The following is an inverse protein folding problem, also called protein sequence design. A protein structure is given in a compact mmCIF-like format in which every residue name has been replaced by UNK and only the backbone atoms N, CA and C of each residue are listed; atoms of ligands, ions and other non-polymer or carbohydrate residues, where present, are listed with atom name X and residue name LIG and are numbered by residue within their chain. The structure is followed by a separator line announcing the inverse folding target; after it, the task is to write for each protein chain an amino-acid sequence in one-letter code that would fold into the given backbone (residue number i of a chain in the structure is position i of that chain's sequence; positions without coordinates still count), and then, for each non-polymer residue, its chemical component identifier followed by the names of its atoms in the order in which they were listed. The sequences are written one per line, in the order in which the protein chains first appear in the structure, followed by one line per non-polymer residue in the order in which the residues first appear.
data_IF_281160227390
#
_entry.id   IF_281160227390
#
_cell.length_a   1.000
_cell.length_b   1.000
_cell.length_c   1.000
_cell.angle_alpha   90.00
_cell.angle_beta   90.00
_cell.angle_gamma   90.00
#
_symmetry.space_group_name_H-M   'P 1'
#
loop_
_entity.id
_entity.type
_entity.pdbx_description
1 polymer ?
#
# COMPACT_ATOMS: atom_id res chain seq x y z
N UNK A 1 13.03 22.24 -13.86
CA UNK A 1 12.30 21.15 -14.41
C UNK A 1 11.97 20.01 -12.74
N UNK A 2 10.80 19.71 -12.54
CA UNK A 2 10.88 19.26 -12.02
C UNK A 2 11.32 17.65 -12.03
N UNK A 3 12.61 17.68 -11.25
CA UNK A 3 13.16 16.25 -11.59
C UNK A 3 12.76 15.25 -10.51
N UNK A 4 12.84 15.60 -9.51
CA UNK A 4 12.02 14.42 -8.40
C UNK A 4 10.71 14.09 -9.23
N UNK A 5 9.65 14.83 -9.89
CA UNK A 5 8.60 14.09 -10.18
C UNK A 5 8.48 13.32 -11.30
N UNK A 6 9.26 13.57 -12.00
CA UNK A 6 9.44 13.39 -13.47
C UNK A 6 10.33 11.58 -13.39
N UNK A 7 11.49 11.58 -12.12
CA UNK A 7 11.98 10.10 -11.48
C UNK A 7 10.82 9.40 -11.07
N UNK A 8 9.51 9.85 -10.31
CA UNK A 8 9.26 9.12 -9.67
C UNK A 8 7.79 8.58 -10.77
N UNK A 9 7.59 9.20 -11.44
CA UNK A 9 6.55 8.96 -12.91
C UNK A 9 7.19 7.85 -13.53
N UNK A 10 8.50 8.14 -13.80
CA UNK A 10 9.26 6.73 -14.71
C UNK A 10 8.91 5.55 -13.52
N UNK A 11 9.75 5.98 -12.34
CA UNK A 11 9.51 4.21 -11.70
C UNK A 11 8.51 3.95 -11.26
N UNK A 12 6.94 4.86 -11.02
CA UNK A 12 6.17 4.32 -10.90
C UNK A 12 5.33 3.23 -12.39
N UNK A 13 5.55 4.19 -13.51
CA UNK A 13 5.21 3.29 -14.51
C UNK A 13 6.18 1.84 -15.02
N UNK A 14 7.17 1.96 -14.08
CA UNK A 14 7.86 0.50 -14.36
C UNK A 14 8.86 1.09 -15.49
N UNK A 15 9.03 1.81 -15.77
CA UNK A 15 10.27 2.60 -16.68
C UNK A 15 11.66 2.64 -15.90
N UNK A 16 12.68 2.17 -16.45
CA UNK A 16 14.28 2.40 -15.88
C UNK A 16 14.45 3.67 -16.13
N UNK A 17 14.63 4.88 -15.72
CA UNK A 17 15.39 6.40 -15.88
C UNK A 17 16.63 6.25 -16.62
N UNK A 18 16.78 6.64 -17.40
CA UNK A 18 17.90 6.94 -18.11
C UNK A 18 19.08 8.34 -17.67
N UNK A 19 20.09 8.33 -17.42
CA UNK A 19 21.04 9.28 -16.83
C UNK A 19 22.20 9.01 -17.88
N UNK A 20 22.61 10.23 -18.44
CA UNK A 20 23.78 10.70 -18.67
C UNK A 20 24.70 11.44 -17.66
N UNK A 21 25.35 10.88 -16.86
CA UNK A 21 26.65 12.05 -16.17
C UNK A 21 27.84 11.33 -16.78
N UNK A 22 27.91 13.06 -16.49
CA UNK A 22 28.60 13.72 -17.37
C UNK A 22 29.99 13.95 -16.21
N UNK A 23 31.10 13.29 -16.31
CA UNK A 23 32.13 13.76 -15.48
C UNK A 23 33.73 13.42 -15.79
N UNK A 24 34.48 14.18 -15.17
CA UNK A 24 35.74 13.91 -15.33
C UNK A 24 36.25 12.80 -16.12
N UNK A 25 37.21 12.64 -16.82
CA UNK A 25 37.85 11.39 -17.51
C UNK A 25 38.52 10.13 -16.48
N UNK A 26 39.28 11.05 -15.54
CA UNK A 26 40.19 10.28 -14.38
C UNK A 26 39.49 9.86 -12.82
N UNK A 27 37.66 10.48 -12.83
CA UNK A 27 36.68 10.52 -12.13
C UNK A 27 36.47 9.67 -11.36
N UNK A 28 36.46 9.48 -10.05
CA UNK A 28 35.66 7.86 -9.30
C UNK A 28 34.34 8.55 -8.78
N UNK A 29 34.09 9.43 -8.82
CA UNK A 29 32.91 10.22 -8.05
C UNK A 29 31.48 9.31 -8.72
N UNK A 30 31.44 8.62 -10.24
CA UNK A 30 30.73 7.74 -10.11
C UNK A 30 30.30 6.10 -9.05
N UNK A 31 31.32 5.92 -8.69
CA UNK A 31 31.05 5.27 -7.49
C UNK A 31 30.44 5.65 -5.90
N UNK A 32 30.93 6.90 -6.11
CA UNK A 32 30.31 7.70 -4.85
C UNK A 32 29.06 7.76 -5.11
N UNK A 33 28.54 8.01 -6.29
CA UNK A 33 27.11 7.83 -6.75
C UNK A 33 26.57 6.40 -6.70
N UNK A 34 26.74 5.84 -7.00
CA UNK A 34 26.76 4.16 -7.23
C UNK A 34 26.76 3.96 -5.32
N UNK A 35 27.59 3.82 -4.63
CA UNK A 35 27.60 3.49 -3.52
C UNK A 35 26.59 4.25 -2.36
N UNK A 36 26.24 5.28 -2.37
CA UNK A 36 25.11 5.97 -1.64
C UNK A 36 23.63 5.74 -2.76
N UNK A 37 23.73 4.87 -3.62
CA UNK A 37 22.40 4.25 -4.48
C UNK A 37 21.85 2.97 -3.82
N UNK A 38 22.71 2.24 -3.25
CA UNK A 38 22.98 0.75 -2.81
C UNK A 38 21.90 -0.11 -4.03
N UNK A 39 21.50 -1.11 -3.36
CA UNK A 39 20.10 -1.65 -4.09
C UNK A 39 19.35 -1.34 -5.01
N UNK A 40 19.27 0.32 -4.83
CA UNK A 40 18.24 1.35 -6.14
C UNK A 40 19.29 1.27 -7.26
N UNK A 41 20.74 1.10 -7.49
CA UNK A 41 21.08 1.17 -8.22
C UNK A 41 20.41 0.25 -9.63
N UNK A 42 19.96 -0.89 -9.55
CA UNK A 42 19.46 -1.50 -10.17
C UNK A 42 17.96 -0.94 -11.21
N UNK A 43 17.60 0.37 -10.49
CA UNK A 43 16.68 0.84 -11.20
C UNK A 43 16.14 1.86 -12.01
N UNK A 44 17.75 2.22 -12.10
CA UNK A 44 18.79 3.01 -13.20
C UNK A 44 19.46 2.85 -14.11
N UNK A 45 19.33 3.37 -15.34
CA UNK A 45 20.44 3.12 -16.60
C UNK A 45 21.48 4.62 -16.71
N UNK A 46 22.38 4.15 -15.81
CA UNK A 46 23.39 5.56 -15.94
C UNK A 46 24.98 5.08 -16.78
N UNK A 47 24.93 5.99 -17.59
CA UNK A 47 25.75 5.93 -18.83
C UNK A 47 26.46 6.89 -18.22
N UNK A 48 28.05 6.77 -18.42
CA UNK A 48 29.16 7.58 -18.28
C UNK A 48 29.63 8.19 -19.84
N UNK A 49 29.76 9.44 -19.33
CA UNK A 49 30.61 10.58 -20.38
C UNK A 49 31.39 11.27 -20.25
N UNK A 50 32.69 10.73 -20.08
CA UNK A 50 33.76 11.44 -19.26
C UNK A 50 34.32 12.36 -20.47
N UNK A 51 34.65 13.71 -19.60
CA UNK A 51 35.14 14.87 -20.05
C UNK A 51 35.95 15.69 -19.56
N UNK A 52 36.88 16.04 -20.32
CA UNK A 52 37.79 17.55 -19.86
C UNK A 52 36.99 18.44 -19.14
N UNK A 53 36.97 18.33 -17.61
CA UNK A 53 36.25 19.18 -16.91
C UNK A 53 37.09 20.93 -17.00
N UNK A 54 38.54 20.88 -17.32
CA UNK A 54 39.26 21.86 -17.76
C UNK A 54 38.87 22.62 -18.76
N UNK A 55 38.35 22.22 -19.54
CA UNK A 55 37.77 22.37 -20.71
C UNK A 55 36.20 22.75 -20.96
N UNK A 56 36.11 24.40 -20.71
CA UNK A 56 34.27 25.04 -20.82
C UNK A 56 33.61 24.80 -22.02
N UNK A 57 34.51 24.19 -23.52
CA UNK A 57 34.03 23.70 -24.67
C UNK A 57 33.58 22.55 -24.79
N UNK A 58 34.37 21.81 -24.00
CA UNK A 58 34.49 20.15 -24.14
C UNK A 58 32.87 19.83 -23.27
N UNK A 59 32.74 20.70 -21.98
CA UNK A 59 31.94 20.34 -21.09
C UNK A 59 30.50 20.51 -21.66
N UNK A 60 30.43 21.77 -22.27
CA UNK A 60 29.14 22.86 -23.47
C UNK A 60 28.95 21.35 -23.99
N UNK A 61 29.62 20.60 -25.16
CA UNK A 61 29.58 19.58 -26.22
C UNK A 61 29.06 18.61 -25.61
N UNK A 62 29.80 18.25 -24.38
CA UNK A 62 28.82 17.14 -23.77
C UNK A 62 27.58 17.04 -23.21
N UNK A 63 27.56 18.35 -22.42
CA UNK A 63 25.91 18.81 -22.23
C UNK A 63 25.11 18.43 -23.68
N UNK A 64 25.38 19.49 -24.39
CA UNK A 64 24.94 19.16 -26.14
C UNK A 64 24.51 17.79 -26.24
N UNK A 65 25.58 17.03 -26.37
CA UNK A 65 25.17 15.13 -26.78
C UNK A 65 24.53 14.54 -26.47
N UNK A 66 24.44 14.55 -25.11
CA UNK A 66 23.67 14.00 -23.97
C UNK A 66 22.29 14.60 -23.71
N UNK A 67 21.88 15.37 -24.45
CA UNK A 67 20.92 16.13 -24.72
C UNK A 67 20.11 15.72 -25.59
N UNK A 68 20.72 15.35 -26.73
CA UNK A 68 20.27 14.55 -27.95
C UNK A 68 20.20 13.17 -27.68
N UNK A 69 20.73 12.70 -27.02
CA UNK A 69 20.90 11.18 -26.40
C UNK A 69 19.52 10.64 -25.89
N UNK A 70 19.31 9.75 -25.27
CA UNK A 70 18.13 8.97 -24.94
C UNK A 70 17.93 8.77 -23.54
N UNK A 71 18.27 9.83 -22.59
CA UNK A 71 18.42 10.26 -21.41
C UNK A 71 17.43 10.83 -21.21
N UNK A 72 16.60 10.58 -19.79
CA UNK A 72 15.88 11.35 -19.06
C UNK A 72 16.52 12.27 -18.51
N UNK A 73 17.49 12.09 -17.84
CA UNK A 73 18.38 13.01 -17.27
C UNK A 73 19.58 13.24 -17.50
N UNK A 74 19.98 14.38 -17.23
CA UNK A 74 21.42 14.83 -17.22
C UNK A 74 22.15 14.99 -16.02
N UNK A 75 23.11 14.92 -15.44
CA UNK A 75 24.27 14.95 -14.18
C UNK A 75 25.17 15.27 -14.68
N UNK A 76 25.70 16.85 -14.53
CA UNK A 76 27.25 16.78 -14.39
C UNK A 76 27.62 16.92 -12.65
N UNK A 77 28.50 16.16 -12.81
CA UNK A 77 29.04 15.63 -11.58
C UNK A 77 30.74 15.64 -11.47
N UNK A 78 31.44 16.44 -10.23
CA UNK A 78 32.38 16.09 -9.87
C UNK A 78 32.46 16.21 -8.43
N UNK A 79 33.98 15.22 -8.50
CA UNK A 79 34.85 15.05 -7.09
C UNK A 79 35.21 16.22 -6.89
N UNK A 80 35.97 16.58 -5.43
CA UNK A 80 36.88 17.71 -4.96
C UNK A 80 38.36 17.53 -5.87
N UNK A 81 39.02 18.79 -5.68
CA UNK A 81 40.02 19.30 -6.77
C UNK A 81 39.95 20.57 -7.18
N UNK A 82 40.95 20.77 -8.23
CA UNK A 82 41.02 21.63 -9.01
C UNK A 82 39.94 21.99 -9.68
N UNK A 83 39.83 23.29 -10.39
CA UNK A 83 39.08 23.48 -12.00
C UNK A 83 37.75 23.92 -11.84
N UNK A 84 36.91 23.76 -10.14
CA UNK A 84 35.98 24.57 -10.46
C UNK A 84 35.34 25.70 -10.88
N UNK A 85 35.99 26.60 -11.18
CA UNK A 85 36.32 27.88 -11.92
C UNK A 85 35.84 27.33 -13.64
N UNK A 86 36.39 26.15 -14.15
CA UNK A 86 35.88 26.23 -15.65
C UNK A 86 34.54 25.81 -15.27
N UNK A 87 33.83 25.03 -14.25
CA UNK A 87 32.51 25.07 -15.14
C UNK A 87 31.34 26.22 -14.72
N UNK A 88 32.06 27.63 -14.07
CA UNK A 88 31.65 28.83 -13.79
C UNK A 88 31.95 29.58 -14.98
N UNK A 89 32.31 29.19 -16.25
CA UNK A 89 32.42 29.52 -17.66
C UNK A 89 31.22 30.16 -18.21
N UNK A 90 30.77 31.15 -19.13
CA UNK A 90 29.35 31.35 -20.17
C UNK A 90 29.06 30.13 -21.14
N UNK A 91 30.06 29.64 -22.03
CA UNK A 91 30.10 28.66 -22.40
C UNK A 91 29.41 27.30 -21.66
N UNK A 92 29.53 27.21 -20.30
CA UNK A 92 28.76 25.96 -19.41
C UNK A 92 27.14 26.41 -19.18
N UNK A 93 27.26 27.45 -18.66
CA UNK A 93 26.15 28.17 -18.44
C UNK A 93 25.24 28.22 -19.49
N UNK A 94 25.35 28.55 -20.50
CA UNK A 94 24.34 29.01 -21.86
C UNK A 94 23.86 27.16 -22.08
N UNK A 95 24.78 26.32 -22.05
CA UNK A 95 24.66 25.13 -22.69
C UNK A 95 23.59 24.06 -21.06
N UNK A 96 23.58 24.70 -19.80
CA UNK A 96 22.94 24.12 -18.99
C UNK A 96 21.80 24.73 -19.27
N UNK A 97 21.87 25.88 -19.10
CA UNK A 97 20.61 27.25 -19.10
C UNK A 97 19.56 26.55 -21.23
N UNK A 98 20.23 26.47 -21.71
CA UNK A 98 19.54 26.28 -23.27
C UNK A 98 19.59 24.53 -23.20
N UNK A 99 19.78 23.67 -22.37
CA UNK A 99 19.14 22.56 -22.24
C UNK A 99 17.57 22.20 -22.33
N UNK A 100 17.59 20.71 -23.05
CA UNK A 100 15.68 20.69 -23.41
C UNK A 100 15.83 19.14 -22.49
N UNK A 101 16.56 18.94 -21.67
CA UNK A 101 16.37 18.07 -20.91
C UNK A 101 16.48 18.54 -19.39
N UNK A 102 15.92 18.12 -18.06
CA UNK A 102 16.57 18.34 -17.45
C UNK A 102 17.82 17.48 -16.90
N UNK A 103 18.49 18.85 -16.08
CA UNK A 103 19.46 18.42 -15.53
C UNK A 103 20.39 18.94 -14.41
N UNK A 104 21.03 18.25 -13.70
CA UNK A 104 21.28 18.12 -12.00
C UNK A 104 22.85 18.67 -12.16
N UNK A 105 23.48 19.12 -10.86
CA UNK A 105 24.78 19.30 -10.85
C UNK A 105 24.81 19.08 -9.44
N UNK A 106 25.85 18.24 -9.17
CA UNK A 106 26.83 17.68 -8.12
C UNK A 106 28.60 17.71 -7.53
N UNK A 107 29.03 18.96 -7.80
CA UNK A 107 30.05 19.44 -7.93
C UNK A 107 30.83 19.53 -6.84
N UNK A 108 30.84 19.07 -5.82
CA UNK A 108 31.23 18.73 -4.51
C UNK A 108 32.06 19.38 -3.53
N UNK A 109 31.58 21.24 -3.33
CA UNK A 109 32.07 21.77 -3.12
C UNK A 109 30.77 22.91 -2.05
N UNK A 110 31.18 24.04 -1.34
CA UNK A 110 30.26 24.44 -0.16
C UNK A 110 30.08 25.59 0.26
N UNK A 111 31.45 26.01 -0.31
CA UNK A 111 32.01 27.57 -0.18
C UNK A 111 30.94 29.00 -0.76
N UNK A 112 31.17 28.60 -2.56
CA UNK A 112 30.21 29.46 -3.28
C UNK A 112 29.34 29.05 -3.84
N UNK A 113 28.01 29.48 -4.44
CA UNK A 113 27.59 28.76 -5.34
C UNK A 113 27.85 29.41 -6.66
N UNK A 114 27.67 28.35 -7.55
CA UNK A 114 28.09 28.92 -9.13
C UNK A 114 27.03 29.10 -9.78
N UNK A 115 27.27 29.77 -10.59
CA UNK A 115 25.80 30.18 -11.64
C UNK A 115 25.38 28.55 -11.92
N UNK A 116 26.72 28.01 -12.77
CA UNK A 116 25.74 26.30 -13.16
C UNK A 116 25.44 25.57 -12.00
N UNK A 117 25.36 26.19 -10.80
CA UNK A 117 24.28 25.63 -9.58
C UNK A 117 23.20 25.97 -9.71
N UNK A 118 22.96 27.83 -10.07
CA UNK A 118 21.85 28.30 -10.20
C UNK A 118 20.85 27.90 -11.53
N UNK A 119 21.52 27.62 -12.48
CA UNK A 119 20.74 27.81 -13.64
C UNK A 119 20.14 26.32 -14.07
N UNK A 120 21.06 24.93 -13.06
CA UNK A 120 20.39 23.37 -13.40
C UNK A 120 18.89 23.59 -12.60
N UNK A 121 18.27 22.47 -12.88
CA UNK A 121 17.12 22.09 -12.20
C UNK A 121 17.45 21.66 -11.00
N UNK A 122 18.26 21.39 -10.81
CA UNK A 122 18.43 21.01 -8.89
C UNK A 122 20.33 20.55 -8.96
N UNK A 123 20.53 21.36 -7.90
CA UNK A 123 21.82 21.26 -7.54
C UNK A 123 22.26 20.39 -6.05
N UNK A 124 23.35 19.67 -6.16
CA UNK A 124 23.62 18.42 -4.87
C UNK A 124 24.98 19.06 -4.38
N UNK A 125 25.14 18.96 -3.17
CA UNK A 125 26.45 19.95 -2.59
C UNK A 125 27.79 18.61 -2.80
N UNK A 126 27.33 17.29 -3.22
CA UNK A 126 28.60 16.05 -3.39
C UNK A 126 27.37 15.12 -4.57
N UNK A 127 28.27 14.49 -5.26
CA UNK A 127 27.89 13.23 -5.99
C UNK A 127 27.22 12.17 -4.63
N UNK A 128 27.45 12.40 -3.36
CA UNK A 128 26.69 11.11 -2.46
C UNK A 128 25.39 11.86 -2.49
N UNK A 129 25.10 12.81 -2.20
CA UNK A 129 24.11 13.85 -2.22
C UNK A 129 22.85 13.61 -3.56
N UNK A 130 23.59 13.52 -5.22
CA UNK A 130 23.13 13.28 -5.31
C UNK A 130 22.48 11.63 -5.66
N UNK A 131 23.48 11.05 -5.46
CA UNK A 131 22.89 9.56 -5.22
C UNK A 131 21.47 9.06 -4.22
N UNK A 132 21.86 9.54 -3.05
CA UNK A 132 21.18 9.86 -1.89
C UNK A 132 19.65 10.28 -2.18
N UNK A 133 19.21 11.32 -3.24
CA UNK A 133 18.34 11.89 -4.25
C UNK A 133 17.04 10.84 -4.94
N UNK A 134 18.29 10.14 -5.38
CA UNK A 134 18.03 9.56 -6.47
C UNK A 134 17.64 8.10 -5.70
N UNK A 135 18.23 7.53 -4.59
CA UNK A 135 17.47 6.36 -3.31
C UNK A 135 16.40 6.59 -2.93
N UNK A 136 15.65 8.13 -2.70
CA UNK A 136 14.93 8.44 -1.96
C UNK A 136 13.72 8.42 -3.20
N UNK A 137 14.14 8.35 -4.39
CA UNK A 137 12.89 8.77 -5.39
C UNK A 137 12.40 6.78 -5.27
N UNK A 138 13.57 6.09 -5.69
CA UNK A 138 12.94 4.85 -5.75
C UNK A 138 12.34 4.15 -4.27
N UNK A 139 12.81 4.80 -3.19
CA UNK A 139 11.83 4.35 -1.56
C UNK A 139 10.68 5.32 -1.63
N UNK A 140 10.73 6.18 -2.69
CA UNK A 140 9.20 6.90 -2.57
C UNK A 140 8.02 6.13 -3.01
N UNK A 141 8.58 5.60 -4.31
CA UNK A 141 7.64 4.77 -5.12
C UNK A 141 7.26 3.06 -4.50
N UNK A 142 8.37 2.89 -3.85
CA UNK A 142 7.86 1.54 -3.29
C UNK A 142 7.30 1.48 -2.41
N UNK A 143 7.33 2.70 -1.07
CA UNK A 143 6.31 2.87 -0.13
C UNK A 143 5.07 3.30 -0.35
N UNK A 144 4.84 3.96 -1.35
CA UNK A 144 3.36 4.12 -2.09
C UNK A 144 3.20 2.85 -3.16
N UNK A 145 3.40 2.17 -3.34
CA UNK A 145 3.23 0.64 -4.09
C UNK A 145 3.06 -0.43 -2.61
N UNK A 146 3.52 -0.59 -1.37
CA UNK A 146 3.28 -1.03 -0.35
C UNK A 146 2.55 -0.96 0.23
N UNK A 147 2.12 0.48 0.14
CA UNK A 147 0.86 1.40 1.39
C UNK A 147 -0.53 0.80 0.23
N UNK A 148 -0.12 0.67 -1.36
CA UNK A 148 -1.48 0.50 -1.68
C UNK A 148 -1.84 -1.25 -1.55
N UNK A 149 -0.81 -1.77 -1.38
CA UNK A 149 -1.10 -3.68 -1.27
C UNK A 149 -1.84 -3.42 -0.57
N UNK A 150 -1.04 -3.09 1.14
CA UNK A 150 -1.35 -3.29 2.38
C UNK A 150 -3.42 -2.88 2.01
N UNK A 151 -3.44 -1.74 1.67
CA UNK A 151 -5.15 -1.37 1.50
C UNK A 151 -5.76 -2.04 0.82
N UNK A 152 -5.17 -2.72 0.22
CA UNK A 152 -6.00 -3.70 -1.01
C UNK A 152 -6.58 -4.93 0.48
N UNK A 153 -5.00 -5.12 1.40
CA UNK A 153 -5.16 -6.37 2.18
C UNK A 153 -6.27 -6.06 3.02
N UNK A 154 -6.35 -5.27 3.99
CA UNK A 154 -7.12 -4.43 4.95
C UNK A 154 -8.66 -4.63 4.33
N UNK A 155 -9.16 -3.83 3.26
CA UNK A 155 -10.56 -4.10 2.68
C UNK A 155 -11.30 -5.46 2.43
N UNK A 156 -9.97 -6.42 1.97
CA UNK A 156 -10.40 -7.54 1.62
C UNK A 156 -10.68 -8.58 3.17
N UNK A 157 -10.02 -8.20 4.46
CA UNK A 157 -9.82 -8.43 5.56
C UNK A 157 -11.02 -7.74 6.38
N UNK A 158 -11.50 -6.81 5.89
CA UNK A 158 -12.40 -6.04 6.73
C UNK A 158 -14.23 -6.75 6.11
N UNK A 159 -14.36 -7.10 4.24
CA UNK A 159 -15.23 -7.50 3.99
C UNK A 159 -15.44 -9.36 4.56
N UNK A 160 -14.50 -9.72 4.73
CA UNK A 160 -14.59 -11.25 4.94
C UNK A 160 -15.04 -11.39 6.66
N UNK A 161 -14.45 -10.22 7.22
CA UNK A 161 -15.10 -10.13 8.89
C UNK A 161 -16.69 -9.76 8.71
N UNK A 162 -16.91 -8.71 7.92
CA UNK A 162 -18.43 -8.17 7.41
C UNK A 162 -19.15 -9.60 7.52
N UNK A 163 -18.62 -10.36 6.32
CA UNK A 163 -19.19 -11.76 5.78
C UNK A 163 -19.31 -12.52 7.25
N UNK A 164 -18.43 -12.61 7.81
CA UNK A 164 -18.32 -13.72 9.32
C UNK A 164 -19.87 -13.14 10.55
N UNK A 165 -19.58 -12.13 10.63
CA UNK A 165 -20.39 -11.51 11.24
C UNK A 165 -21.75 -11.81 10.90
N UNK A 166 -22.63 -11.32 9.43
CA UNK A 166 -23.82 -11.89 9.28
C UNK A 166 -24.14 -13.63 9.24
N UNK A 167 -23.24 -14.56 9.22
CA UNK A 167 -22.99 -15.94 9.15
C UNK A 167 -23.43 -15.65 10.72
N UNK A 168 -22.67 -15.10 11.55
CA UNK A 168 -23.22 -15.72 13.05
C UNK A 168 -23.98 -14.99 13.71
N UNK A 169 -24.62 -13.68 12.89
CA UNK A 169 -25.76 -13.62 13.11
C UNK A 169 -27.14 -14.31 12.55
N UNK A 170 -26.94 -14.63 11.62
CA UNK A 170 -28.04 -16.24 11.27
C UNK A 170 -28.27 -16.89 11.93
N UNK A 171 -26.73 -17.54 12.31
CA UNK A 171 -26.78 -18.80 13.29
C UNK A 171 -26.84 -18.52 14.45
N UNK A 172 -26.98 -17.72 15.40
CA UNK A 172 -27.59 -17.50 16.44
C UNK A 172 -29.54 -17.24 16.26
N UNK A 173 -29.49 -16.46 15.59
CA UNK A 173 -31.10 -16.17 14.86
C UNK A 173 -31.89 -17.74 15.19
N UNK A 174 -31.07 -18.70 14.50
CA UNK A 174 -31.16 -20.01 14.02
C UNK A 174 -31.40 -20.50 15.75
N UNK A 175 -30.16 -20.62 16.41
CA UNK A 175 -30.20 -21.54 17.21
C UNK A 175 -31.40 -20.43 18.56
N UNK A 176 -31.69 -19.63 18.56
CA UNK A 176 -32.74 -19.20 19.31
C UNK A 176 -34.17 -19.55 18.94
N UNK A 177 -34.53 -19.86 17.30
CA UNK A 177 -35.61 -20.39 17.02
C UNK A 177 -36.19 -21.77 17.32
N UNK A 178 -34.82 -22.59 17.86
CA UNK A 178 -34.49 -24.12 17.82
C UNK A 178 -34.53 -24.06 19.19
N UNK A 179 -34.42 -23.44 20.12
CA UNK A 179 -34.00 -23.33 21.45
C UNK A 179 -35.92 -23.11 22.14
N UNK A 180 -36.62 -22.03 21.42
CA UNK A 180 -38.28 -22.02 21.18
C UNK A 180 -38.89 -23.26 21.00
N UNK A 181 -38.39 -23.66 19.69
CA UNK A 181 -39.26 -25.39 19.42
C UNK A 181 -38.70 -26.33 20.36
N UNK A 182 -37.76 -26.25 20.95
CA UNK A 182 -37.70 -27.27 21.85
C UNK A 182 -38.30 -27.45 23.14
N UNK A 183 -38.13 -26.04 23.44
CA UNK A 183 -38.84 -25.26 24.88
C UNK A 183 -40.49 -26.00 25.07
N UNK A 184 -41.05 -25.72 23.56
CA UNK A 184 -42.73 -25.92 22.94
C UNK A 184 -42.40 -27.45 23.31
N UNK A 185 -41.95 -28.13 22.64
CA UNK A 185 -42.17 -29.44 22.59
C UNK A 185 -41.65 -30.73 23.76
N UNK A 186 -41.10 -29.41 24.56
CA UNK A 186 -40.87 -30.69 26.33
C UNK A 186 -42.20 -30.18 26.97
N UNK A 187 -42.42 -29.04 26.82
CA UNK A 187 -43.69 -28.87 27.32
C UNK A 187 -45.58 -29.42 27.01
N UNK A 188 -45.43 -29.54 25.87
CA UNK A 188 -46.93 -30.81 24.74
C UNK A 188 -46.93 -31.76 25.82
N UNK A 189 -45.78 -32.50 26.04
CA UNK A 189 -46.03 -33.85 26.72
C UNK A 189 -46.76 -33.75 28.27
N UNK A 190 -46.02 -32.60 28.91
CA UNK A 190 -46.86 -32.14 30.19
C UNK A 190 -48.33 -31.96 30.16
N UNK A 191 -48.49 -31.05 29.04
CA UNK A 191 -49.77 -30.37 28.89
C UNK A 191 -50.64 -31.74 28.78
N UNK A 192 -50.23 -32.46 28.06
CA UNK A 192 -50.88 -33.95 27.58
C UNK A 192 -50.76 -34.57 28.72
N UNK A 193 -50.02 -34.72 29.32
CA UNK A 193 -50.10 -35.76 31.24
C UNK A 193 -50.81 -35.10 31.56
N UNK A 194 -51.18 -34.13 32.14
CA UNK A 194 -52.44 -33.06 32.65
C UNK A 194 -54.06 -33.16 32.11
N UNK A 195 -54.06 -33.29 31.36
CA UNK A 195 -55.10 -33.71 30.41
C UNK A 195 -55.86 -34.97 30.42
N UNK A 196 -54.92 -35.55 30.20
CA UNK A 196 -55.28 -37.10 30.46
C UNK A 196 -55.19 -37.40 32.21
N UNK A 197 -55.33 -36.91 33.06
CA UNK A 197 -55.11 -36.83 34.43
C UNK A 197 -56.37 -36.38 34.80
N UNK A 198 -56.89 -35.34 34.15
CA UNK A 198 -58.14 -34.45 34.35
C UNK A 198 -59.28 -35.36 33.80
N UNK A 199 -59.24 -36.10 32.43
CA UNK A 199 -60.32 -36.92 31.44
C UNK A 199 -60.30 -37.68 32.58
N UNK A 200 -58.90 -39.23 33.75
CA UNK A 200 -59.39 -40.49 33.90
C UNK A 200 -59.92 -39.59 35.34
N UNK A 201 -59.81 -38.17 35.60
CA UNK A 201 -60.33 -37.90 37.03
C UNK A 201 -61.88 -37.66 36.41
N UNK A 202 -62.08 -37.25 35.85
CA UNK A 202 -63.62 -37.31 35.67
C UNK A 202 -64.25 -38.60 35.09
N UNK A 203 -63.50 -39.52 34.62
CA UNK A 203 -64.34 -41.12 34.27
C UNK A 203 -64.54 -41.47 35.35
N UNK A 204 -63.31 -41.46 36.46
CA UNK A 204 -63.93 -41.78 37.98
C UNK A 204 -65.13 -41.40 38.46
N UNK A 205 -65.71 -40.31 38.53
CA UNK A 205 -66.48 -39.05 38.76
C UNK A 205 -67.76 -40.09 38.44
N UNK A 206 -68.08 -40.20 37.07
CA UNK A 206 -68.73 -41.09 36.01
C UNK A 206 -69.52 -42.03 36.45
N UNK A 207 -67.97 -42.63 36.50
CA UNK A 207 -68.60 -44.01 37.14
C UNK A 207 -68.74 -44.14 38.13
N UNK A 208 -68.56 -43.26 39.75
CA UNK A 208 -69.45 -43.26 40.52
C UNK A 208 -70.67 -42.63 40.61
N UNK A 209 -70.55 -42.18 39.82
CA UNK A 209 -72.58 -41.24 39.74
C UNK A 209 -73.08 -42.68 38.97
N UNK A 210 -72.60 -43.27 38.12
CA UNK A 210 -73.43 -44.06 37.38
C UNK A 210 -73.56 -45.50 38.21
N UNK A 211 -72.45 -45.96 38.95
CA UNK A 211 -72.86 -46.85 40.35
C UNK A 211 -73.89 -46.70 41.45
N UNK A 212 -73.56 -45.31 41.47
CA UNK A 212 -75.06 -44.58 42.84
C UNK A 212 -76.47 -44.62 41.56
N UNK A 213 -76.34 -44.19 40.66
CA UNK A 213 -77.62 -44.47 40.01
C UNK A 213 -78.34 -45.91 39.62
N UNK A 214 -77.68 -46.99 39.45
CA UNK A 214 -77.87 -47.56 39.29
C UNK A 214 -78.01 -48.52 40.80
N UNK A 215 -77.34 -48.00 41.92
CA UNK A 215 -77.88 -48.94 42.57
C UNK A 215 -79.03 -48.37 43.65
N UNK A 216 -79.49 -46.45 43.45
CA UNK A 216 -81.11 -46.10 43.56
C UNK A 216 -82.23 -46.90 42.84
N UNK A 217 -81.48 -46.89 41.45
CA UNK A 217 -82.47 -48.09 40.73
C UNK A 217 -83.23 -49.46 41.07
N UNK A 218 -82.00 -50.12 41.86
CA UNK A 218 -82.17 -51.04 42.22
C UNK A 218 -82.69 -51.54 43.70
N UNK A 219 -82.75 -50.34 44.45
CA UNK A 219 -83.22 -50.04 45.60
C UNK A 219 -84.30 -49.45 45.29
N UNK A 220 -85.33 -48.44 44.14
CA UNK A 220 -86.30 -48.64 44.23
C UNK A 220 -87.37 -49.75 43.20
N UNK A 221 -86.50 -50.70 42.45
CA UNK A 221 -86.86 -51.63 42.11
C UNK A 221 -86.93 -53.08 43.42
N UNK A 222 -86.39 -52.88 44.49
CA UNK A 222 -86.44 -53.94 45.69
C UNK A 222 -87.92 -53.51 46.38
N UNK A 223 -88.75 -52.36 46.61
CA UNK A 223 -89.48 -51.38 47.15
C UNK A 223 -91.27 -51.35 46.65
N UNK A 224 -91.01 -52.46 45.36
CA UNK A 224 -91.95 -52.38 44.82
C UNK A 224 -92.27 -54.35 44.42
#
# INVERSE_FOLDING_TARGET
MDVQGLLTDLLRTGETPSIALILGESAIVDRDVAASLGEARSRYRMDKKPVNLTDPSAVAEAIAQAAGGPYHLLALIRGGGEGLQTLDRPEVWEAVASCPKPIVVALGHAANTLWVEALADQSFPTPTALGHFLKQAVEAVEREKQAADLTKVLNRTQELLNRTQEELGTIKKEREQLREKLARLEREPVALAQEVSRLKQSLKVWRAATFLLAAAILLLLAKG
#
